data_IF_872455190447
#
_entry.id   IF_872455190447
#
_cell.length_a   1.000
_cell.length_b   1.000
_cell.length_c   1.000
_cell.angle_alpha   90.00
_cell.angle_beta   90.00
_cell.angle_gamma   90.00
#
_symmetry.space_group_name_H-M   'P 1'
#
loop_
_entity.id
_entity.type
_entity.pdbx_description
1 polymer ?
#
# COMPACT_ATOMS: atom_id res chain seq x y z
N UNK A 1 5.92 18.84 -7.27
CA UNK A 1 4.49 18.67 -6.71
C UNK A 1 4.65 19.31 -4.77
N UNK A 2 3.47 20.50 -4.86
CA UNK A 2 3.72 20.92 -3.56
C UNK A 2 3.32 19.99 -2.24
N UNK A 3 2.75 18.83 -2.18
CA UNK A 3 2.36 17.84 -1.17
C UNK A 3 2.89 16.68 -1.73
N UNK A 4 3.30 15.62 -1.18
CA UNK A 4 3.99 14.11 -1.06
C UNK A 4 3.49 13.16 -0.52
N UNK A 5 2.81 12.18 -0.96
CA UNK A 5 2.82 11.19 0.44
C UNK A 5 3.04 10.09 -0.20
N UNK A 6 3.42 9.19 0.69
CA UNK A 6 3.84 7.84 0.71
C UNK A 6 3.26 6.79 1.47
N UNK A 7 2.47 6.09 0.68
CA UNK A 7 1.34 4.97 1.54
C UNK A 7 2.07 3.81 1.47
N UNK A 8 2.31 3.28 2.86
CA UNK A 8 2.46 2.09 3.28
C UNK A 8 1.63 1.44 4.16
N UNK A 9 1.61 -0.08 3.86
CA UNK A 9 0.86 -0.81 4.99
C UNK A 9 1.56 -2.22 4.68
N UNK A 10 1.62 -3.08 6.74
CA UNK A 10 1.98 -4.41 6.75
C UNK A 10 1.68 -5.35 5.00
N UNK A 11 2.14 -6.26 4.77
CA UNK A 11 1.99 -6.87 3.84
C UNK A 11 1.07 -7.80 4.29
N UNK A 12 0.93 -8.56 5.51
CA UNK A 12 0.05 -8.74 5.89
C UNK A 12 -1.99 -8.43 5.74
N UNK A 13 -1.66 -7.03 5.55
CA UNK A 13 -2.83 -5.95 5.81
C UNK A 13 -3.10 -6.13 4.27
N UNK A 14 -2.06 -5.72 3.86
CA UNK A 14 -2.11 -5.70 2.35
C UNK A 14 -2.46 -6.90 1.56
N UNK A 15 -2.11 -8.23 1.73
CA UNK A 15 -2.63 -9.55 1.83
C UNK A 15 -3.90 -9.92 2.04
N UNK A 16 -4.40 -9.55 3.25
CA UNK A 16 -5.82 -9.54 3.85
C UNK A 16 -7.04 -8.82 3.00
N UNK A 17 -6.44 -7.64 2.85
CA UNK A 17 -7.77 -6.59 1.99
C UNK A 17 -7.31 -6.89 0.56
N UNK A 18 -6.49 -7.49 -0.43
CA UNK A 18 -6.77 -8.18 -1.52
C UNK A 18 -7.52 -9.82 -1.59
N UNK A 19 -7.23 -10.03 -0.47
CA UNK A 19 -8.03 -11.45 -0.33
C UNK A 19 -9.78 -11.40 -0.10
N UNK A 20 -9.97 -10.65 0.54
CA UNK A 20 -11.44 -9.76 0.83
C UNK A 20 -12.00 -9.20 -0.30
N UNK A 21 -10.90 -8.74 -1.64
CA UNK A 21 -11.85 -7.90 -3.12
C UNK A 21 -11.63 -9.32 -3.59
N UNK A 22 -10.96 -10.57 -3.31
CA UNK A 22 -10.54 -11.41 -5.10
C UNK A 22 -11.67 -12.73 -4.17
N UNK A 23 -12.22 -12.47 -2.90
CA UNK A 23 -12.99 -13.67 -2.39
C UNK A 23 -14.40 -14.01 -3.35
N UNK A 24 -15.23 -12.81 -3.87
CA UNK A 24 -15.96 -12.80 -4.85
C UNK A 24 -15.68 -13.50 -6.33
N UNK A 25 -14.74 -13.09 -6.66
CA UNK A 25 -14.45 -14.40 -7.89
C UNK A 25 -14.64 -16.02 -7.69
N UNK A 26 -15.04 -16.08 -9.04
CA UNK A 26 -15.55 -17.75 -9.49
C UNK A 26 -14.40 -18.72 -8.65
N UNK A 27 -12.58 -18.05 -8.85
CA UNK A 27 -12.07 -18.84 -8.09
C UNK A 27 -10.75 -18.25 -7.56
N UNK A 28 -10.78 -18.06 -6.43
CA UNK A 28 -9.95 -17.03 -5.25
C UNK A 28 -9.23 -18.20 -5.21
N UNK A 29 -7.92 -16.98 -5.28
CA UNK A 29 -6.35 -17.57 -4.54
C UNK A 29 -6.17 -17.47 -3.43
N UNK A 30 -5.41 -18.73 -2.67
CA UNK A 30 -5.20 -18.65 -1.74
C UNK A 30 -4.46 -17.13 -0.81
N UNK A 31 -4.82 -16.72 0.39
CA UNK A 31 -4.07 -15.93 1.22
C UNK A 31 -2.63 -16.20 0.66
N UNK A 32 -2.09 -17.17 1.29
CA UNK A 32 -0.69 -17.35 0.91
C UNK A 32 0.01 -16.98 -0.38
N UNK A 33 -0.88 -17.25 -1.27
CA UNK A 33 -0.34 -17.08 -2.80
C UNK A 33 -0.56 -15.58 -3.17
N UNK A 34 -1.33 -14.73 -2.19
CA UNK A 34 -1.78 -13.29 -2.19
C UNK A 34 -0.35 -12.98 -1.90
N UNK A 35 0.11 -13.44 -0.74
CA UNK A 35 0.80 -12.44 0.34
C UNK A 35 2.41 -12.67 -0.41
N UNK A 36 2.27 -13.89 -1.20
CA UNK A 36 3.99 -14.23 -1.79
C UNK A 36 3.92 -13.79 -2.96
N UNK A 37 3.02 -12.92 -3.53
CA UNK A 37 2.76 -11.89 -4.83
C UNK A 37 3.38 -11.12 -4.73
N UNK A 38 2.13 -10.29 -3.38
CA UNK A 38 2.55 -8.93 -2.69
C UNK A 38 4.11 -8.45 -2.68
N UNK A 39 4.88 -9.90 -1.59
CA UNK A 39 6.39 -9.78 -1.43
C UNK A 39 7.10 -9.58 -2.25
N UNK A 40 6.90 -10.26 -3.20
CA UNK A 40 7.86 -10.64 -5.03
C UNK A 40 7.77 -9.52 -5.56
N UNK A 41 6.39 -8.73 -5.75
CA UNK A 41 6.18 -7.23 -6.16
C UNK A 41 7.10 -5.89 -5.62
N UNK A 42 6.95 -6.42 -4.38
CA UNK A 42 7.19 -4.96 -3.54
C UNK A 42 9.06 -4.91 -3.68
N UNK A 43 9.53 -6.53 -3.42
CA UNK A 43 10.93 -6.43 -3.88
C UNK A 43 11.36 -6.12 -5.18
N UNK A 44 10.43 -6.39 -6.31
CA UNK A 44 10.81 -5.90 -7.35
C UNK A 44 10.85 -4.65 -8.05
N UNK A 45 9.58 -3.90 -7.20
CA UNK A 45 9.26 -2.75 -7.44
C UNK A 45 10.55 -1.90 -7.01
N UNK A 46 10.62 -2.25 -5.67
CA UNK A 46 11.97 -1.82 -5.03
C UNK A 46 13.46 -1.86 -5.46
N UNK A 47 13.36 -2.80 -6.07
CA UNK A 47 14.97 -2.71 -6.90
C UNK A 47 15.08 -3.00 -8.32
N UNK A 48 14.20 -2.15 -8.92
CA UNK A 48 14.13 -1.89 -10.18
C UNK A 48 14.98 -0.92 -10.18
N UNK A 49 16.03 -0.94 -11.58
CA UNK A 49 17.18 -0.30 -11.92
C UNK A 49 16.64 1.03 -12.55
N UNK A 50 15.01 1.29 -13.14
CA UNK A 50 14.88 2.62 -13.12
C UNK A 50 13.54 2.56 -12.97
N UNK A 51 12.96 3.67 -11.98
CA UNK A 51 11.78 4.07 -11.58
C UNK A 51 11.24 3.30 -10.53
N UNK A 52 12.23 2.85 -9.55
CA UNK A 52 12.34 2.08 -8.30
C UNK A 52 11.41 2.73 -7.30
N UNK A 53 10.47 2.13 -6.69
CA UNK A 53 9.68 2.71 -5.70
C UNK A 53 10.23 3.17 -4.41
N UNK A 54 11.08 4.38 -4.23
CA UNK A 54 11.58 5.06 -3.30
C UNK A 54 10.72 6.07 -2.72
N UNK A 55 10.63 6.31 -1.19
CA UNK A 55 10.26 7.01 -1.12
C UNK A 55 10.65 8.44 -1.40
N UNK A 56 9.85 9.87 -1.73
CA UNK A 56 10.12 10.60 -2.51
C UNK A 56 10.78 11.84 -1.48
N UNK A 57 11.58 12.56 -1.59
CA UNK A 57 12.44 13.77 -0.85
C UNK A 57 11.18 14.84 -0.53
N UNK A 58 11.04 15.13 0.96
CA UNK A 58 10.10 15.62 1.53
C UNK A 58 8.34 15.00 1.25
N UNK A 59 8.58 14.00 0.70
CA UNK A 59 6.96 12.81 1.39
C UNK A 59 6.62 12.70 2.20
N UNK A 60 5.51 13.08 2.95
CA UNK A 60 5.20 12.31 4.16
C UNK A 60 4.50 11.05 3.97
N UNK A 61 5.18 10.26 4.80
CA UNK A 61 4.83 8.81 5.17
C UNK A 61 3.89 8.50 5.88
N UNK A 62 2.91 7.72 5.36
CA UNK A 62 1.81 7.63 6.21
C UNK A 62 1.37 5.98 5.87
N UNK A 63 1.22 5.30 7.19
CA UNK A 63 1.09 3.94 7.40
C UNK A 63 -0.11 3.64 7.65
N UNK A 64 -0.82 2.82 6.94
CA UNK A 64 -1.99 2.47 6.72
C UNK A 64 -2.78 1.31 7.20
N UNK A 65 -1.65 0.29 7.89
CA UNK A 65 -1.85 -0.73 8.66
C UNK A 65 -3.24 -1.03 9.37
N UNK A 66 -3.40 0.10 10.07
CA UNK A 66 -4.80 0.12 11.24
C UNK A 66 -5.46 0.89 10.73
N UNK A 67 -5.69 1.73 9.59
CA UNK A 67 -6.53 2.50 9.32
C UNK A 67 -7.33 2.68 8.21
N UNK A 68 -8.45 2.36 8.38
CA UNK A 68 -9.58 2.64 7.56
C UNK A 68 -9.16 3.90 6.87
N UNK A 69 -10.18 3.23 5.76
CA UNK A 69 -10.47 4.37 4.40
C UNK A 69 -10.57 6.16 4.58
N UNK A 70 -11.35 6.03 5.83
CA UNK A 70 -11.62 7.32 5.98
C UNK A 70 -10.80 7.93 6.95
N UNK A 71 -10.54 7.25 8.04
CA UNK A 71 -8.55 7.52 8.57
C UNK A 71 -8.32 8.07 7.75
N UNK A 72 -7.69 7.47 6.40
CA UNK A 72 -6.60 7.63 5.84
C UNK A 72 -6.93 8.93 4.97
N UNK A 73 -8.28 9.12 4.54
CA UNK A 73 -8.22 10.64 3.70
C UNK A 73 -8.51 11.55 4.24
N UNK A 74 -8.69 11.02 6.39
CA UNK A 74 -8.74 12.70 6.63
C UNK A 74 -7.12 13.25 7.42
N UNK A 75 -6.35 11.86 7.41
CA UNK A 75 -4.41 12.09 7.77
C UNK A 75 -3.94 12.68 6.65
N UNK A 76 -4.43 12.59 5.32
CA UNK A 76 -4.31 13.13 4.03
C UNK A 76 -4.55 14.62 4.07
N UNK A 77 -5.70 14.70 4.56
CA UNK A 77 -6.18 15.88 4.58
C UNK A 77 -5.62 17.32 5.57
N UNK A 78 -5.41 16.21 6.87
CA UNK A 78 -4.57 16.73 8.08
C UNK A 78 -3.02 17.81 7.50
N UNK A 79 -2.89 16.90 6.76
CA UNK A 79 -1.49 17.38 6.16
C UNK A 79 -1.36 18.49 4.95
N UNK A 80 -2.28 18.69 4.61
CA UNK A 80 -2.85 20.09 2.95
C UNK A 80 -3.51 21.45 3.92
N UNK A 81 -4.08 21.00 4.60
CA UNK A 81 -5.14 22.09 5.57
C UNK A 81 -4.03 22.90 6.71
N UNK A 82 -2.65 22.19 6.67
CA UNK A 82 -1.83 23.32 7.71
C UNK A 82 -1.26 24.24 7.20
#
# INVERSE_FOLDING_TARGET
ARFKFYLDASVEERARRRYLQLARKTTPPSLEMIKADIIRRDTADKNRPWGALTVPENAVVIDTTNLSLKEVVEEILSHIKK
#
